data_IF_089458967528
#
_entry.id   IF_089458967528
#
_cell.length_a   1.000
_cell.length_b   1.000
_cell.length_c   1.000
_cell.angle_alpha   90.00
_cell.angle_beta   90.00
_cell.angle_gamma   90.00
#
_symmetry.space_group_name_H-M   'P 1'
#
loop_
_entity.id
_entity.type
_entity.pdbx_description
1 polymer ?
#
# COMPACT_ATOMS: atom_id res chain seq x y z
N UNK A 1 -7.03 1.05 2.31
CA UNK A 1 -6.81 2.22 0.47
C UNK A 1 -6.45 0.64 -0.20
N UNK A 2 -6.96 1.04 -1.70
CA UNK A 2 -6.77 0.17 -2.79
C UNK A 2 -5.92 0.93 -3.67
N UNK A 3 -4.77 0.44 -4.28
CA UNK A 3 -4.53 0.96 -5.51
C UNK A 3 -3.98 0.15 -6.31
N UNK A 4 -5.22 0.03 -7.47
CA UNK A 4 -4.98 -0.37 -8.83
C UNK A 4 -3.78 -0.01 -9.69
N UNK A 5 -2.84 -0.26 -10.15
CA UNK A 5 -2.03 0.49 -11.02
C UNK A 5 -1.35 -0.74 -11.94
N UNK A 6 -0.62 -0.23 -13.33
CA UNK A 6 0.25 -1.21 -13.85
C UNK A 6 2.17 -0.15 -13.83
N UNK A 7 1.95 -0.53 -12.73
CA UNK A 7 3.43 -0.48 -12.71
C UNK A 7 4.77 -1.25 -12.98
N UNK A 8 5.50 -0.63 -14.20
CA UNK A 8 6.42 -1.07 -14.99
C UNK A 8 7.89 -1.77 -13.92
N UNK A 9 7.97 -2.83 -14.49
CA UNK A 9 9.11 -3.63 -14.19
C UNK A 9 10.61 -2.93 -13.25
N UNK A 10 11.04 -1.93 -14.20
CA UNK A 10 12.10 -1.12 -13.85
C UNK A 10 11.81 -0.07 -13.01
N UNK A 11 10.77 -0.16 -12.58
CA UNK A 11 10.41 0.73 -11.07
C UNK A 11 9.82 -0.12 -10.22
N UNK A 12 10.26 -1.14 -10.03
CA UNK A 12 9.80 -2.28 -8.64
C UNK A 12 9.81 -1.69 -7.43
N UNK A 13 10.97 -1.29 -7.21
CA UNK A 13 11.60 -0.54 -6.00
C UNK A 13 10.90 0.69 -5.65
N UNK A 14 10.22 1.60 -6.63
CA UNK A 14 9.61 2.16 -6.06
C UNK A 14 8.02 2.43 -6.05
N UNK A 15 7.79 0.58 -6.49
CA UNK A 15 6.02 0.56 -6.11
C UNK A 15 6.46 -0.14 -5.23
N UNK A 16 6.83 -0.79 -4.54
CA UNK A 16 7.00 -1.38 -3.36
C UNK A 16 7.11 -0.29 -2.31
N UNK A 17 8.10 0.88 -2.07
CA UNK A 17 8.43 1.46 -1.42
C UNK A 17 7.13 2.55 -0.91
N UNK A 18 6.68 3.09 -1.90
CA UNK A 18 5.62 4.06 -1.92
C UNK A 18 4.37 3.68 -1.77
N UNK A 19 4.05 2.65 -1.68
CA UNK A 19 3.08 1.70 -0.68
C UNK A 19 3.26 1.44 0.26
N UNK A 20 4.12 1.02 1.15
CA UNK A 20 4.82 0.87 2.29
C UNK A 20 4.53 2.34 3.10
N UNK A 21 4.99 3.38 2.40
CA UNK A 21 4.70 4.35 2.96
C UNK A 21 3.96 5.10 3.33
N UNK A 22 2.77 4.90 2.18
CA UNK A 22 1.45 5.42 2.21
C UNK A 22 0.57 4.93 3.25
N UNK A 23 0.92 3.45 3.50
CA UNK A 23 0.32 2.61 4.94
C UNK A 23 0.79 2.89 6.07
N UNK A 24 1.88 3.65 6.15
CA UNK A 24 2.77 4.18 7.24
C UNK A 24 2.29 5.52 7.82
N UNK A 25 2.32 6.53 6.86
CA UNK A 25 1.93 7.86 6.63
C UNK A 25 -0.15 8.12 7.09
N UNK A 26 -0.46 7.36 6.58
CA UNK A 26 -1.93 7.65 6.89
C UNK A 26 -2.45 6.30 7.63
N UNK A 27 -1.48 5.46 8.68
CA UNK A 27 -1.93 4.59 9.73
C UNK A 27 -3.22 3.51 8.85
N UNK A 28 -3.05 3.09 7.99
CA UNK A 28 -4.37 2.40 7.60
C UNK A 28 -3.56 1.28 6.84
N UNK A 29 -4.28 0.34 5.81
CA UNK A 29 -3.86 -1.27 5.49
C UNK A 29 -3.69 -0.61 4.31
N UNK A 30 -2.77 -0.97 3.15
CA UNK A 30 -2.92 -0.42 1.56
C UNK A 30 -3.02 -2.25 1.12
N UNK A 31 -3.97 -2.27 -0.06
CA UNK A 31 -3.78 -3.27 -0.89
C UNK A 31 -3.38 -2.70 -2.24
N UNK A 32 -2.37 -3.08 -2.31
CA UNK A 32 -2.03 -2.80 -4.20
C UNK A 32 -1.86 -3.92 -5.28
N UNK A 33 -2.80 -3.63 -6.14
CA UNK A 33 -2.90 -4.45 -6.93
C UNK A 33 -2.29 -4.10 -8.64
N UNK A 34 -1.42 -4.61 -8.81
CA UNK A 34 -0.68 -4.27 -10.23
C UNK A 34 -0.66 -5.31 -10.81
N UNK A 35 -0.75 -5.00 -12.07
CA UNK A 35 -0.82 -5.74 -13.32
C UNK A 35 0.72 -6.27 -13.54
N UNK A 36 0.72 -7.50 -14.09
CA UNK A 36 1.75 -8.36 -14.74
C UNK A 36 1.51 -8.78 -16.38
N UNK A 37 2.25 -9.54 -16.86
CA UNK A 37 2.97 -9.57 -17.68
C UNK A 37 3.15 -8.22 -19.07
N UNK A 38 2.98 -8.49 -20.19
CA UNK A 38 4.05 -7.15 -21.05
C UNK A 38 2.17 -6.81 -22.09
N UNK A 39 2.70 -5.52 -21.98
CA UNK A 39 1.73 -4.93 -22.87
C UNK A 39 1.94 -3.75 -24.00
N UNK A 40 2.32 -4.30 -25.42
CA UNK A 40 3.56 -3.17 -25.58
C UNK A 40 4.33 -3.70 -25.86
N UNK A 41 5.58 -2.67 -25.08
CA UNK A 41 6.47 -2.50 -25.19
C UNK A 41 7.30 -2.42 -23.85
N UNK A 42 5.80 -2.20 -22.87
CA UNK A 42 6.00 -2.19 -21.03
C UNK A 42 5.47 -3.69 -20.62
N UNK A 43 6.36 -4.02 -19.52
CA UNK A 43 6.61 -5.45 -18.74
C UNK A 43 6.09 -4.64 -17.43
N UNK A 44 4.89 -5.07 -16.99
CA UNK A 44 4.37 -4.91 -15.49
C UNK A 44 4.69 -5.64 -14.39
N UNK A 45 5.18 -5.33 -13.57
CA UNK A 45 6.22 -6.02 -12.83
C UNK A 45 5.42 -7.31 -11.61
N UNK A 46 4.47 -7.06 -11.64
CA UNK A 46 3.19 -7.84 -10.51
C UNK A 46 3.16 -7.30 -9.20
N UNK A 47 4.09 -7.91 -8.32
CA UNK A 47 4.29 -8.09 -6.98
C UNK A 47 2.98 -7.47 -6.34
N UNK A 48 1.66 -7.80 -6.37
CA UNK A 48 0.71 -7.07 -5.73
C UNK A 48 1.18 -7.57 -4.10
N UNK A 49 0.32 -6.54 -3.45
CA UNK A 49 0.97 -6.88 -2.24
C UNK A 49 0.01 -6.02 -1.15
N UNK A 50 0.11 -6.52 0.32
CA UNK A 50 -0.87 -6.18 1.33
C UNK A 50 -0.38 -5.58 2.65
N UNK A 51 0.01 -4.32 2.64
CA UNK A 51 0.50 -3.56 4.03
C UNK A 51 -0.35 -3.40 4.85
N UNK A 52 0.23 -3.39 5.97
CA UNK A 52 -0.11 -3.00 7.14
C UNK A 52 -0.12 -1.71 7.66
N UNK A 53 -1.18 -0.73 8.68
CA UNK A 53 -0.44 0.37 9.16
C UNK A 53 0.84 0.60 9.57
N UNK A 54 1.23 -0.48 10.29
CA UNK A 54 2.90 -0.07 10.77
C UNK A 54 3.85 -0.59 9.38
N UNK A 55 3.41 -0.52 8.50
CA UNK A 55 4.08 -0.89 7.06
C UNK A 55 4.82 -2.45 6.79
N UNK A 56 4.09 -3.10 7.85
CA UNK A 56 4.36 -4.52 7.60
C UNK A 56 4.36 -5.03 6.17
N UNK A 57 5.32 -6.03 5.69
CA UNK A 57 4.37 -6.65 4.50
C UNK A 57 3.81 -8.48 4.84
N UNK A 58 2.50 -7.91 4.47
CA UNK A 58 1.83 -8.98 5.48
C UNK A 58 1.59 -10.09 3.77
N UNK A 59 1.27 -9.85 2.67
CA UNK A 59 1.44 -10.55 1.76
C UNK A 59 2.16 -9.97 0.45
N UNK A 60 2.55 -10.66 -0.38
CA UNK A 60 3.69 -10.09 -1.60
C UNK A 60 3.20 -11.38 -2.84
N UNK A 61 2.45 -10.85 -3.60
CA UNK A 61 2.64 -11.85 -4.96
C UNK A 61 3.87 -11.68 -5.81
N UNK A 62 4.49 -12.75 -6.84
CA UNK A 62 5.23 -12.51 -7.75
C UNK A 62 5.14 -12.05 -9.00
N UNK A 63 5.82 -12.20 -9.80
CA UNK A 63 5.29 -11.38 -11.04
C UNK A 63 4.35 -12.34 -12.09
N UNK A 64 3.94 -13.46 -11.61
CA UNK A 64 3.09 -14.03 -12.05
C UNK A 64 1.94 -13.78 -12.04
N UNK A 65 0.75 -14.02 -12.80
CA UNK A 65 -0.80 -13.65 -12.57
C UNK A 65 -1.39 -14.41 -12.02
N UNK A 66 -1.95 -14.28 -10.73
CA UNK A 66 -2.50 -15.26 -9.79
C UNK A 66 -3.32 -14.43 -8.87
N UNK A 67 -3.92 -15.76 -7.94
CA UNK A 67 -5.28 -15.00 -6.91
C UNK A 67 -4.14 -15.37 -5.44
N UNK A 68 -4.35 -14.49 -4.68
CA UNK A 68 -4.19 -14.55 -3.58
C UNK A 68 -5.09 -14.01 -2.24
N UNK A 69 -5.18 -14.78 -0.99
CA UNK A 69 -6.33 -14.19 0.02
C UNK A 69 -5.54 -14.12 1.42
N UNK A 70 -6.05 -12.92 1.84
CA UNK A 70 -5.23 -12.65 3.86
C UNK A 70 -6.45 -11.95 4.59
N UNK A 71 -7.09 -12.53 5.60
CA UNK A 71 -7.91 -12.16 6.54
C UNK A 71 -7.37 -11.31 7.47
N UNK A 72 -7.23 -9.71 7.54
CA UNK A 72 -7.05 -8.54 8.28
C UNK A 72 -7.86 -7.88 9.10
N UNK A 73 -7.45 -7.76 10.16
CA UNK A 73 -8.24 -6.95 11.46
C UNK A 73 -8.28 -5.52 11.67
N UNK A 74 -9.23 -5.12 10.63
CA UNK A 74 -9.81 -3.73 10.78
C UNK A 74 -9.16 -2.80 12.42
N UNK A 75 -9.56 -3.28 12.91
CA UNK A 75 -9.25 -2.43 14.77
C UNK A 75 -7.83 -2.50 14.40
N UNK A 76 -6.96 -3.18 14.03
CA UNK A 76 -5.56 -2.54 13.92
C UNK A 76 -5.31 -0.99 13.55
N UNK A 77 -5.91 -0.52 12.90
CA UNK A 77 -5.94 0.95 12.59
C UNK A 77 -6.13 1.92 13.69
N UNK A 78 -7.24 1.51 14.71
CA UNK A 78 -7.44 2.10 15.48
C UNK A 78 -6.71 2.66 16.67
N UNK A 79 -6.33 0.68 17.38
CA UNK A 79 -5.15 0.50 18.23
C UNK A 79 -3.70 1.28 17.85
N UNK A 80 -3.25 1.16 16.30
CA UNK A 80 -2.28 2.71 15.70
C UNK A 80 -2.80 3.88 16.18
N UNK A 81 -3.68 4.63 16.03
CA UNK A 81 -3.92 5.72 15.43
C UNK A 81 -3.71 6.04 16.88
N UNK A 82 -4.71 5.14 17.59
CA UNK A 82 -4.46 6.14 19.48
C UNK A 82 -3.09 5.45 19.58
N UNK A 83 -1.93 5.17 19.69
CA UNK A 83 -0.42 5.11 19.77
C UNK A 83 0.50 6.16 19.43
N UNK A 84 0.15 6.69 18.25
CA UNK A 84 0.26 7.71 17.40
C UNK A 84 -0.39 8.40 16.69
N UNK A 85 -0.73 9.65 17.89
CA UNK A 85 -1.90 10.81 17.20
C UNK A 85 -1.70 11.45 16.02
N UNK A 86 -1.15 11.44 14.93
CA UNK A 86 -0.96 12.35 13.51
C UNK A 86 -2.20 12.95 13.38
N UNK A 87 -3.41 11.98 13.19
CA UNK A 87 -4.38 12.47 12.51
C UNK A 87 -5.02 13.68 13.95
N UNK A 88 -5.05 13.69 15.18
CA UNK A 88 -5.62 14.17 16.19
C UNK A 88 -4.83 15.33 16.32
N UNK A 89 -3.04 15.52 15.81
CA UNK A 89 -2.11 16.15 16.20
C UNK A 89 -2.75 17.92 15.18
N UNK A 90 -3.42 17.13 14.06
CA UNK A 90 -3.95 18.30 13.35
C UNK A 90 -4.46 19.43 13.52
N UNK A 91 -3.47 20.45 12.82
CA UNK A 91 -3.77 22.35 13.26
C UNK A 91 -4.70 22.79 11.89
N UNK A 92 -6.01 22.25 11.63
CA UNK A 92 -6.28 22.46 10.08
C UNK A 92 -6.78 23.86 10.32
N UNK A 93 -7.09 24.61 11.25
CA UNK A 93 -7.14 26.04 11.97
C UNK A 93 -6.38 27.04 11.11
N UNK A 94 -4.67 26.49 11.14
CA UNK A 94 -3.43 27.19 10.48
C UNK A 94 -2.96 26.38 8.76
N UNK A 95 -3.64 26.18 8.44
CA UNK A 95 -3.47 25.85 7.18
C UNK A 95 -4.49 26.09 5.96
N UNK A 96 -5.82 26.86 6.41
CA UNK A 96 -6.19 27.73 5.55
C UNK A 96 -7.04 27.12 4.32
N UNK A 97 -7.49 25.48 4.76
CA UNK A 97 -8.02 24.43 4.30
C UNK A 97 -9.70 24.41 4.18
#
# INVERSE_FOLDING_TARGET
LFVPAQWPTMRLRHWQVLNEVRAIENQLFVCAVNGCGTVGRVQSTGHSAVYDPWGTNLLEMDTNEGIASIDIDLAVVEDIRNKINIFRDRKPELYNL
#
